data_IF_129290896212
#
_entry.id   IF_129290896212
#
_cell.length_a   1.000
_cell.length_b   1.000
_cell.length_c   1.000
_cell.angle_alpha   90.00
_cell.angle_beta   90.00
_cell.angle_gamma   90.00
#
_symmetry.space_group_name_H-M   'P 1'
#
loop_
_entity.id
_entity.type
_entity.pdbx_description
1 polymer ?
#
# COMPACT_ATOMS: atom_id res chain seq x y z
N UNK A 1 -41.56 3.48 53.73
CA UNK A 1 -40.53 3.81 53.01
C UNK A 1 -40.44 3.14 51.48
N UNK A 2 -40.42 3.34 50.75
CA UNK A 2 -40.21 3.16 49.55
C UNK A 2 -38.47 2.21 49.51
N UNK A 3 -38.98 0.85 48.79
CA UNK A 3 -37.95 -0.03 48.51
C UNK A 3 -36.72 0.76 47.57
N UNK A 4 -35.22 0.70 47.83
CA UNK A 4 -34.22 1.25 46.88
C UNK A 4 -33.53 -0.15 46.25
N UNK A 5 -32.55 0.16 45.23
CA UNK A 5 -31.67 -0.41 44.76
C UNK A 5 -31.17 -1.52 45.61
N UNK A 6 -30.60 -1.36 46.73
CA UNK A 6 -29.75 -1.58 47.94
C UNK A 6 -30.41 -2.02 49.15
N UNK A 7 -31.59 -1.32 49.57
CA UNK A 7 -32.29 -1.14 50.68
C UNK A 7 -33.80 -1.69 50.49
N UNK A 8 -33.86 -2.63 51.52
CA UNK A 8 -35.66 -2.87 51.72
C UNK A 8 -35.93 -1.79 52.18
N UNK A 9 -37.05 -1.66 51.85
CA UNK A 9 -38.63 -0.53 51.57
C UNK A 9 -39.33 -1.15 53.28
N UNK A 10 -40.27 -0.58 53.36
CA UNK A 10 -41.28 -0.50 54.21
C UNK A 10 -42.98 -0.66 54.11
N UNK A 11 -43.59 -0.82 53.92
CA UNK A 11 -45.20 -0.50 54.10
C UNK A 11 -45.53 0.77 55.23
N UNK A 12 -45.06 0.54 56.15
CA UNK A 12 -45.46 1.04 57.32
C UNK A 12 -46.32 0.58 58.37
N UNK A 13 -46.52 0.79 59.37
CA UNK A 13 -47.58 0.04 60.67
C UNK A 13 -48.97 0.78 60.49
N UNK A 14 -49.90 0.42 60.74
CA UNK A 14 -51.23 1.01 60.51
C UNK A 14 -50.85 1.16 62.69
N UNK A 15 -50.87 2.60 62.94
CA UNK A 15 -51.38 2.75 64.36
C UNK A 15 -52.82 3.28 64.96
N UNK A 16 -53.23 2.89 65.77
CA UNK A 16 -54.20 3.78 66.40
C UNK A 16 -54.16 5.04 66.65
N UNK A 17 -54.74 5.99 65.75
CA UNK A 17 -55.10 7.41 66.41
C UNK A 17 -55.44 7.95 67.89
N UNK A 18 -55.97 6.99 68.32
CA UNK A 18 -56.85 6.93 70.10
C UNK A 18 -55.57 6.76 71.02
N UNK A 19 -55.29 5.66 71.06
CA UNK A 19 -54.75 4.60 71.89
C UNK A 19 -53.28 4.35 71.55
N UNK A 20 -52.78 5.06 70.17
CA UNK A 20 -51.06 4.58 70.39
C UNK A 20 -51.09 3.15 69.43
N UNK A 21 -51.84 1.62 69.69
CA UNK A 21 -51.46 0.97 69.84
C UNK A 21 -51.30 0.54 68.46
N UNK A 22 -50.12 -0.44 67.49
CA UNK A 22 -49.83 -0.99 66.35
C UNK A 22 -50.88 -1.72 66.07
N UNK A 23 -52.18 -1.88 65.34
CA UNK A 23 -52.97 -2.56 64.86
C UNK A 23 -52.47 -3.51 64.02
N UNK A 24 -51.68 -3.11 63.05
CA UNK A 24 -51.29 -3.58 61.82
C UNK A 24 -49.88 -3.43 61.72
N UNK A 25 -48.72 -4.68 61.90
CA UNK A 25 -47.49 -4.46 61.49
C UNK A 25 -47.27 -4.32 59.84
N UNK A 26 -46.68 -3.36 59.27
CA UNK A 26 -46.22 -3.48 57.90
C UNK A 26 -45.47 -4.70 57.16
N UNK A 27 -45.20 -4.48 56.14
CA UNK A 27 -44.55 -5.33 55.43
C UNK A 27 -43.35 -5.02 54.61
N UNK A 28 -42.57 -5.72 54.63
CA UNK A 28 -40.74 -5.49 54.14
C UNK A 28 -41.18 -5.37 52.51
N UNK A 29 -40.85 -4.21 51.77
CA UNK A 29 -40.72 -4.53 50.48
C UNK A 29 -39.00 -4.99 50.19
N UNK A 30 -38.69 -5.86 49.54
CA UNK A 30 -37.51 -5.97 49.02
C UNK A 30 -36.34 -5.38 48.61
N UNK A 31 -35.14 -4.77 48.38
CA UNK A 31 -34.44 -3.80 47.72
C UNK A 31 -35.08 -4.83 46.15
N UNK A 32 -34.72 -3.56 45.35
CA UNK A 32 -35.45 -4.30 43.88
C UNK A 32 -34.10 -4.41 43.13
N UNK A 33 -33.09 -4.64 43.73
CA UNK A 33 -31.59 -4.46 43.07
C UNK A 33 -31.26 -3.50 42.07
N UNK A 34 -30.35 -3.51 41.34
CA UNK A 34 -29.52 -2.40 40.39
C UNK A 34 -30.37 -3.13 38.78
N UNK A 35 -30.61 -2.73 38.32
CA UNK A 35 -30.86 -2.72 36.51
C UNK A 35 -29.75 -1.78 35.55
N UNK A 36 -28.73 -2.32 35.41
CA UNK A 36 -27.60 -2.30 34.63
C UNK A 36 -27.95 -1.62 33.23
N UNK A 37 -27.26 -0.64 33.04
CA UNK A 37 -27.01 -0.20 31.37
C UNK A 37 -25.45 -0.12 30.84
N UNK A 38 -25.19 -0.80 29.63
CA UNK A 38 -23.62 -0.12 29.65
C UNK A 38 -23.38 0.76 29.15
N UNK A 39 -22.45 1.51 29.83
CA UNK A 39 -22.15 2.76 29.74
C UNK A 39 -20.70 3.28 29.08
N UNK A 40 -20.33 3.68 28.01
CA UNK A 40 -19.09 4.26 27.44
C UNK A 40 -17.80 3.41 26.54
N UNK A 41 -18.79 2.49 26.39
CA UNK A 41 -18.45 1.41 25.93
C UNK A 41 -17.61 2.15 24.34
N UNK A 42 -16.21 1.35 24.01
CA UNK A 42 -15.39 1.99 22.96
C UNK A 42 -14.84 0.77 22.21
N UNK A 43 -14.75 0.29 21.26
CA UNK A 43 -14.12 -0.73 20.53
C UNK A 43 -12.60 -0.03 20.30
N UNK A 44 -11.15 -1.06 20.42
CA UNK A 44 -10.49 -0.74 20.66
C UNK A 44 -10.21 -0.52 18.63
N UNK A 45 -8.95 0.40 18.32
CA UNK A 45 -8.40 0.89 17.11
C UNK A 45 -7.33 0.22 16.40
N UNK A 46 -6.11 -0.11 15.74
CA UNK A 46 -5.23 0.09 15.86
C UNK A 46 -3.99 0.82 16.76
N UNK A 47 -4.40 2.02 16.65
CA UNK A 47 -3.63 3.00 17.28
C UNK A 47 -3.99 3.35 18.91
N UNK A 48 -5.38 3.14 19.42
CA UNK A 48 -6.17 3.54 20.36
C UNK A 48 -6.87 2.62 21.07
N UNK A 49 -6.54 2.48 22.15
CA UNK A 49 -7.56 1.50 23.11
C UNK A 49 -8.75 1.39 23.41
N UNK A 50 -9.44 0.76 23.79
CA UNK A 50 -10.97 0.68 23.42
C UNK A 50 -11.37 0.32 24.78
N UNK A 51 -12.31 0.45 25.48
CA UNK A 51 -13.01 -0.18 26.91
C UNK A 51 -13.90 -0.86 26.38
N UNK A 52 -14.10 -1.61 27.47
CA UNK A 52 -15.49 -2.59 27.76
C UNK A 52 -16.91 -1.49 28.31
N UNK A 53 -16.92 -0.80 29.13
CA UNK A 53 -18.27 0.33 29.17
C UNK A 53 -17.89 -0.57 30.60
N UNK A 54 -18.70 0.48 31.43
CA UNK A 54 -19.23 0.40 32.53
C UNK A 54 -20.50 -0.13 32.88
N UNK A 55 -21.07 -1.06 33.74
CA UNK A 55 -22.38 -0.97 34.20
C UNK A 55 -22.75 -0.30 35.33
N UNK A 56 -23.60 0.67 34.75
CA UNK A 56 -24.27 1.73 35.56
C UNK A 56 -25.75 1.28 36.01
N UNK A 57 -26.17 1.58 36.85
CA UNK A 57 -27.82 1.28 37.37
C UNK A 57 -28.15 2.25 36.50
N UNK A 58 -30.09 2.30 36.33
CA UNK A 58 -30.55 3.18 35.70
C UNK A 58 -31.73 4.02 36.30
N UNK A 59 -31.30 3.39 37.70
CA UNK A 59 -32.25 3.53 39.17
C UNK A 59 -31.53 4.70 39.97
N UNK A 60 -30.56 4.27 40.38
CA UNK A 60 -29.65 5.41 41.17
C UNK A 60 -28.49 5.63 40.58
N UNK A 61 -28.22 5.41 39.51
CA UNK A 61 -27.01 5.81 38.84
C UNK A 61 -25.48 5.37 39.18
N UNK A 62 -25.99 4.61 40.23
CA UNK A 62 -24.43 3.83 40.58
C UNK A 62 -23.81 2.92 39.68
N UNK A 63 -22.13 2.73 39.25
CA UNK A 63 -21.32 2.16 38.78
C UNK A 63 -21.40 0.62 39.57
N UNK A 64 -22.23 -0.36 39.08
CA UNK A 64 -22.18 -2.37 39.64
C UNK A 64 -20.76 -2.15 39.55
N UNK A 65 -20.37 -2.27 38.31
CA UNK A 65 -19.47 -2.75 37.47
C UNK A 65 -18.09 -1.76 36.78
N UNK A 66 -17.10 -1.74 36.65
CA UNK A 66 -16.18 -1.17 36.10
C UNK A 66 -15.75 -2.02 34.86
N UNK A 67 -15.73 -1.33 33.61
CA UNK A 67 -15.20 -2.21 32.75
C UNK A 67 -13.33 -2.41 32.10
N UNK A 68 -13.25 -2.67 31.58
CA UNK A 68 -11.62 -2.88 31.23
C UNK A 68 -11.21 -2.38 30.33
N UNK A 69 -9.99 -1.81 29.97
CA UNK A 69 -9.24 -1.16 28.88
C UNK A 69 -9.28 -2.69 27.78
N UNK A 70 -9.70 -2.18 27.08
CA UNK A 70 -9.23 -3.51 25.60
C UNK A 70 -8.22 -2.45 25.12
N UNK A 71 -6.66 -2.97 24.53
CA UNK A 71 -5.29 -2.67 24.27
C UNK A 71 -5.74 -2.44 22.41
N UNK A 72 -5.37 -1.62 22.73
CA UNK A 72 -5.10 -0.93 20.69
C UNK A 72 -4.58 -2.30 20.05
N UNK A 73 -4.97 -2.85 19.21
CA UNK A 73 -4.78 -3.74 18.35
C UNK A 73 -3.64 -3.91 17.14
N UNK A 74 -2.44 -3.13 17.55
CA UNK A 74 -1.53 -2.49 16.42
C UNK A 74 -1.94 -2.74 15.14
N UNK A 75 -0.98 -2.34 14.14
CA UNK A 75 -1.00 -2.64 12.87
C UNK A 75 -0.96 -3.77 12.34
N UNK A 76 -2.08 -4.42 11.52
CA UNK A 76 -1.56 -6.18 10.23
C UNK A 76 -1.45 -5.15 9.24
N UNK A 77 0.09 -5.44 8.81
CA UNK A 77 0.54 -4.77 7.53
C UNK A 77 0.41 -5.58 6.46
N UNK A 78 0.46 -4.93 5.19
CA UNK A 78 0.62 -6.00 3.91
C UNK A 78 1.37 -4.96 2.92
N UNK A 79 2.53 -6.09 2.42
CA UNK A 79 3.22 -4.81 1.07
C UNK A 79 2.56 -4.72 -0.07
N UNK A 80 2.35 -3.65 -0.04
CA UNK A 80 1.32 -2.92 -1.85
C UNK A 80 2.18 -2.28 -2.25
N UNK A 81 1.91 -2.55 -3.96
CA UNK A 81 2.74 -1.84 -4.89
C UNK A 81 4.31 -1.72 -4.66
N UNK A 82 4.89 -2.74 -4.48
CA UNK A 82 6.41 -3.41 -5.02
C UNK A 82 6.20 -3.44 -6.15
N UNK A 83 7.30 -3.73 -6.69
CA UNK A 83 8.02 -3.49 -8.11
C UNK A 83 9.40 -4.23 -8.14
N UNK A 84 9.98 -4.59 -8.82
CA UNK A 84 11.62 -5.10 -9.41
C UNK A 84 11.68 -3.73 -10.08
N UNK A 85 12.69 -3.69 -10.03
CA UNK A 85 13.93 -2.98 -10.77
C UNK A 85 14.02 -3.62 -12.33
N UNK A 86 14.11 -2.93 -13.20
CA UNK A 86 14.42 -3.32 -14.93
C UNK A 86 15.72 -2.55 -14.85
N UNK A 87 16.72 -2.78 -16.52
CA UNK A 87 17.28 -2.20 -16.86
C UNK A 87 17.16 -1.00 -16.79
N UNK A 88 16.09 -0.41 -17.26
CA UNK A 88 15.81 1.11 -17.43
C UNK A 88 14.93 1.69 -17.27
N UNK A 89 14.20 0.98 -15.93
CA UNK A 89 13.17 1.59 -14.66
C UNK A 89 13.39 1.17 -13.44
N UNK A 90 12.70 2.03 -12.83
CA UNK A 90 13.10 2.23 -11.30
C UNK A 90 12.09 1.21 -10.91
N UNK A 91 12.72 0.41 -9.37
CA UNK A 91 11.73 -0.93 -9.05
C UNK A 91 10.66 0.15 -7.68
N UNK A 92 10.46 -0.17 -6.77
CA UNK A 92 10.16 -0.18 -5.70
C UNK A 92 10.30 -1.03 -4.75
N UNK A 93 10.18 -1.04 -3.10
CA UNK A 93 10.14 -1.96 -2.37
C UNK A 93 8.45 -2.37 -1.74
N UNK A 94 7.74 -1.41 -2.33
CA UNK A 94 6.47 -1.11 -1.61
C UNK A 94 6.05 -0.74 -0.44
N UNK A 95 5.41 -0.48 -0.18
CA UNK A 95 4.83 0.36 0.99
C UNK A 95 3.70 -0.77 1.77
N UNK A 96 4.11 -0.57 3.33
CA UNK A 96 3.77 -1.45 4.46
C UNK A 96 2.43 -0.89 4.73
N UNK A 97 1.31 -1.32 4.50
CA UNK A 97 -0.44 -0.83 4.31
C UNK A 97 -0.81 -1.26 5.67
N UNK A 98 -1.55 -0.73 6.58
CA UNK A 98 -2.40 -1.86 7.56
C UNK A 98 -3.55 -2.32 6.47
N UNK A 99 -3.85 -3.25 6.93
CA UNK A 99 -5.06 -4.16 6.58
C UNK A 99 -6.52 -3.93 7.03
N UNK A 100 -6.66 -3.44 7.90
CA UNK A 100 -7.48 -2.94 8.50
C UNK A 100 -8.28 -1.12 8.59
N UNK A 101 -6.68 -0.50 8.84
CA UNK A 101 -7.10 0.66 8.83
C UNK A 101 -6.66 1.70 7.68
N UNK A 102 -6.32 0.70 6.77
CA UNK A 102 -5.45 1.50 5.60
C UNK A 102 -4.22 2.74 5.10
N UNK A 103 -4.30 2.83 7.04
CA UNK A 103 -2.65 3.77 6.99
C UNK A 103 -1.40 3.13 6.24
N UNK A 104 -0.74 3.38 6.01
CA UNK A 104 0.56 3.65 5.25
C UNK A 104 1.65 3.61 6.95
N UNK A 105 1.75 2.29 7.08
CA UNK A 105 2.70 2.60 8.25
C UNK A 105 4.16 2.31 8.18
N UNK A 106 4.47 2.07 7.04
CA UNK A 106 6.21 2.31 6.71
C UNK A 106 5.86 2.77 4.83
N UNK A 107 6.36 3.43 4.30
CA UNK A 107 6.42 3.83 3.05
C UNK A 107 8.01 3.09 2.25
N UNK A 108 7.52 2.62 1.01
CA UNK A 108 9.01 1.60 0.35
C UNK A 108 10.00 2.87 0.33
N UNK A 109 10.60 2.22 -0.98
CA UNK A 109 12.05 2.86 -1.30
C UNK A 109 12.04 2.59 -2.94
N UNK A 110 12.53 3.47 -3.84
CA UNK A 110 12.86 3.44 -4.49
C UNK A 110 14.10 2.70 -4.95
N UNK A 111 14.06 1.23 -5.59
CA UNK A 111 15.19 0.32 -6.18
C UNK A 111 15.43 1.35 -7.94
N UNK A 112 16.84 1.75 -7.48
CA UNK A 112 17.33 2.22 -8.88
C UNK A 112 17.35 1.13 -9.94
N UNK A 113 17.18 1.69 -11.41
CA UNK A 113 16.83 0.81 -12.23
C UNK A 113 18.65 0.13 -12.31
N UNK A 114 18.60 -1.20 -12.72
CA UNK A 114 20.11 -1.42 -12.82
C UNK A 114 21.17 -1.35 -13.65
N UNK A 115 20.43 -0.76 -14.91
CA UNK A 115 21.27 -0.68 -16.06
C UNK A 115 21.11 -1.80 -16.39
N UNK A 116 22.53 -1.44 -18.04
CA UNK A 116 22.22 -2.64 -19.05
C UNK A 116 23.57 -3.49 -18.52
N UNK A 117 24.06 -4.81 -18.67
CA UNK A 117 25.24 -5.11 -18.68
C UNK A 117 24.86 -6.28 -19.98
N UNK A 118 26.19 -5.73 -21.02
CA UNK A 118 26.25 -6.30 -22.24
C UNK A 118 27.18 -6.92 -22.26
N UNK A 119 27.31 -8.12 -23.00
CA UNK A 119 27.95 -9.35 -23.15
C UNK A 119 27.57 -9.99 -24.89
N UNK A 120 28.73 -9.83 -25.36
CA UNK A 120 28.47 -10.27 -27.07
C UNK A 120 27.67 -9.90 -27.41
N UNK A 121 27.52 -8.14 -27.73
CA UNK A 121 26.48 -7.06 -28.31
C UNK A 121 24.70 -7.34 -27.30
N UNK A 122 24.61 -8.12 -26.51
CA UNK A 122 23.47 -8.34 -25.77
C UNK A 122 23.12 -7.81 -24.14
N UNK A 123 22.48 -7.26 -23.56
CA UNK A 123 22.43 -7.34 -22.39
C UNK A 123 21.60 -8.83 -21.78
N UNK A 124 22.91 -9.28 -20.82
CA UNK A 124 22.48 -10.20 -19.98
C UNK A 124 21.09 -10.69 -19.38
N UNK A 125 20.86 -9.32 -18.96
CA UNK A 125 19.57 -9.36 -18.19
C UNK A 125 18.19 -9.36 -19.04
N UNK A 126 18.20 -8.32 -20.30
CA UNK A 126 17.22 -7.95 -21.16
C UNK A 126 16.93 -8.44 -22.47
N UNK A 127 18.32 -8.79 -22.82
CA UNK A 127 18.66 -9.11 -23.95
C UNK A 127 18.68 -7.83 -24.98
N UNK A 128 18.48 -6.76 -24.75
CA UNK A 128 18.36 -5.23 -25.79
C UNK A 128 20.04 -5.68 -26.17
N UNK A 129 19.90 -5.07 -27.45
CA UNK A 129 21.12 -4.78 -28.14
C UNK A 129 21.90 -3.81 -27.69
N UNK A 130 23.20 -3.95 -27.30
CA UNK A 130 24.31 -2.80 -27.12
C UNK A 130 23.92 -1.59 -28.53
N UNK A 131 23.90 -0.80 -28.62
CA UNK A 131 24.10 0.02 -29.59
C UNK A 131 25.14 0.87 -30.04
N UNK A 132 26.25 0.38 -29.10
CA UNK A 132 27.74 0.41 -29.34
C UNK A 132 28.38 -0.76 -30.24
N UNK A 133 27.62 -1.83 -30.09
CA UNK A 133 28.50 -3.13 -30.31
C UNK A 133 28.57 -3.20 -31.63
N UNK A 134 29.75 -3.90 -32.18
CA UNK A 134 30.65 -3.83 -33.58
C UNK A 134 31.10 -4.93 -33.86
N UNK A 135 30.38 -5.87 -33.92
CA UNK A 135 30.84 -7.50 -34.37
C UNK A 135 32.02 -7.07 -35.08
N UNK A 136 32.95 -7.85 -34.71
CA UNK A 136 34.44 -7.79 -35.21
C UNK A 136 34.68 -8.28 -36.38
N UNK A 137 34.58 -7.34 -37.57
CA UNK A 137 34.47 -7.62 -38.95
C UNK A 137 35.97 -8.88 -39.19
N UNK A 138 35.08 -9.87 -40.14
CA UNK A 138 36.16 -10.99 -40.36
C UNK A 138 37.40 -10.80 -40.90
N UNK A 139 38.42 -10.88 -40.23
CA UNK A 139 39.99 -10.61 -40.73
C UNK A 139 39.69 -11.37 -41.91
N UNK A 140 40.00 -10.60 -42.61
CA UNK A 140 40.44 -10.92 -43.93
C UNK A 140 41.50 -11.90 -44.12
N UNK A 141 42.17 -13.19 -44.26
CA UNK A 141 43.15 -13.62 -44.36
C UNK A 141 44.23 -12.83 -45.53
N UNK A 142 45.21 -12.61 -44.78
CA UNK A 142 46.43 -11.60 -45.44
C UNK A 142 46.68 -12.31 -46.38
N UNK A 143 46.84 -11.95 -47.66
CA UNK A 143 47.17 -12.81 -48.84
C UNK A 143 48.54 -12.91 -48.70
N UNK A 144 49.81 -14.08 -48.37
CA UNK A 144 50.99 -14.48 -48.80
C UNK A 144 51.48 -13.15 -50.30
N UNK A 145 51.87 -11.73 -50.14
CA UNK A 145 52.08 -11.60 -50.96
C UNK A 145 53.06 -12.11 -52.12
N UNK A 146 52.54 -12.46 -53.01
CA UNK A 146 53.58 -13.14 -54.26
C UNK A 146 54.39 -11.94 -54.75
N UNK A 147 55.41 -12.11 -54.43
CA UNK A 147 56.20 -10.92 -55.38
C UNK A 147 56.88 -11.59 -56.23
N UNK A 148 56.10 -11.21 -57.31
CA UNK A 148 56.11 -10.95 -58.78
C UNK A 148 56.88 -9.75 -58.98
N UNK A 149 58.32 -9.20 -59.27
CA UNK A 149 58.82 -7.81 -60.08
C UNK A 149 58.02 -7.69 -61.46
N UNK A 150 57.57 -7.08 -61.70
CA UNK A 150 57.92 -6.72 -62.63
C UNK A 150 57.51 -5.46 -63.48
N UNK A 151 58.37 -4.36 -63.31
CA UNK A 151 58.04 -2.60 -64.12
C UNK A 151 57.67 -2.47 -65.36
N UNK A 152 56.26 -2.06 -65.36
CA UNK A 152 56.25 -1.76 -66.72
C UNK A 152 55.34 -1.10 -66.48
N UNK A 153 54.55 0.08 -66.61
CA UNK A 153 53.84 0.83 -67.72
C UNK A 153 52.07 0.76 -67.77
N UNK A 154 51.67 1.65 -67.34
CA UNK A 154 50.87 2.49 -68.01
C UNK A 154 49.67 3.67 -66.94
N UNK A 155 50.10 4.92 -67.34
CA UNK A 155 49.01 5.73 -67.27
C UNK A 155 47.73 5.37 -68.14
N UNK A 156 46.54 5.58 -67.42
CA UNK A 156 45.69 5.88 -68.50
C UNK A 156 44.15 4.51 -67.89
N UNK A 157 43.37 5.65 -66.85
CA UNK A 157 41.87 5.15 -66.87
C UNK A 157 41.02 6.40 -65.63
N UNK A 158 41.49 7.39 -65.87
CA UNK A 158 40.73 8.58 -65.42
C UNK A 158 39.31 8.26 -66.48
N UNK A 159 38.56 8.17 -66.47
CA UNK A 159 37.63 8.81 -67.04
C UNK A 159 35.78 7.85 -66.75
N UNK A 160 34.61 8.14 -66.32
CA UNK A 160 33.54 7.24 -66.29
C UNK A 160 32.64 6.86 -65.09
N UNK A 161 32.63 7.97 -64.29
CA UNK A 161 31.24 7.84 -63.48
C UNK A 161 30.59 8.84 -62.60
N UNK A 162 30.10 9.31 -63.33
CA UNK A 162 29.58 10.76 -63.18
C UNK A 162 28.28 11.16 -64.27
N UNK A 163 27.52 10.37 -63.43
CA UNK A 163 25.58 10.59 -63.68
C UNK A 163 25.06 9.60 -62.77
N UNK A 164 24.76 9.43 -61.66
CA UNK A 164 23.15 9.11 -61.34
C UNK A 164 23.54 9.83 -60.06
N UNK A 165 22.98 10.92 -59.51
CA UNK A 165 22.76 11.78 -58.49
C UNK A 165 21.64 12.53 -58.72
N UNK A 166 20.31 12.20 -59.17
CA UNK A 166 19.04 13.07 -59.46
C UNK A 166 18.30 12.58 -59.94
N UNK A 167 17.68 11.64 -58.82
CA UNK A 167 16.12 11.44 -58.98
C UNK A 167 15.54 10.77 -58.04
N UNK A 168 15.64 11.48 -56.73
CA UNK A 168 14.66 11.29 -55.61
C UNK A 168 14.86 12.23 -54.62
N UNK A 169 14.60 13.50 -55.20
CA UNK A 169 13.82 14.49 -54.60
C UNK A 169 12.35 15.30 -54.52
N UNK A 170 11.67 14.56 -55.75
CA UNK A 170 10.35 14.70 -56.15
C UNK A 170 9.16 14.38 -55.34
N UNK A 171 9.07 13.28 -54.67
CA UNK A 171 8.14 12.46 -54.40
C UNK A 171 7.61 13.00 -52.36
N UNK A 172 8.19 14.05 -51.87
CA UNK A 172 8.06 14.37 -50.37
C UNK A 172 6.97 15.34 -50.10
N UNK A 173 6.89 16.03 -51.63
CA UNK A 173 5.92 17.12 -51.56
C UNK A 173 4.69 17.23 -52.12
N UNK A 174 3.18 16.07 -52.15
CA UNK A 174 2.67 15.88 -52.07
C UNK A 174 1.51 15.05 -51.59
N UNK A 175 1.80 15.35 -50.12
CA UNK A 175 0.91 14.38 -49.57
C UNK A 175 0.55 15.81 -47.69
N UNK A 176 0.59 16.77 -48.35
CA UNK A 176 0.27 17.74 -47.01
C UNK A 176 -0.72 18.51 -47.96
N UNK A 177 -1.87 18.29 -48.41
CA UNK A 177 -3.28 18.97 -48.85
C UNK A 177 -4.15 18.06 -48.90
N UNK A 178 -4.46 17.27 -48.16
CA UNK A 178 -5.86 16.52 -47.96
C UNK A 178 -6.46 16.52 -46.71
N UNK A 179 -6.74 17.78 -45.60
CA UNK A 179 -7.52 17.53 -44.46
C UNK A 179 -7.51 18.66 -44.06
N UNK A 180 -8.46 19.27 -44.80
CA UNK A 180 -9.24 20.20 -44.24
C UNK A 180 -10.96 20.15 -43.59
#
# INVERSE_FOLDING_TARGET
KAAACTEDGYTGDEVCTVCGETVKKGEVIPATGHKTQLVGAKAATCTEDGYTGDEVCTVCGETVKKGEVIPATGHKTQLVGAKAATCTEDGYTGDEVCTVCQEIVKKGETIPATGHDYKDGKCTVCGETDPNYKPDEPVQPENPGVKTGDEAHTALWLAAASVSLLAAAALLLSKKKHLS
#
